data_IF_861633865306
#
_entry.id   IF_861633865306
#
_cell.length_a   1.000
_cell.length_b   1.000
_cell.length_c   1.000
_cell.angle_alpha   90.00
_cell.angle_beta   90.00
_cell.angle_gamma   90.00
#
_symmetry.space_group_name_H-M   'P 1'
#
loop_
_entity.id
_entity.type
_entity.pdbx_description
1 polymer ?
#
# COMPACT_ATOMS: atom_id res chain seq x y z
N UNK A 1 -10.05 28.70 -7.44
CA UNK A 1 -10.21 27.48 -7.95
C UNK A 1 -8.30 26.46 -8.45
N UNK A 2 -8.30 25.60 -7.77
CA UNK A 2 -6.86 24.83 -8.64
C UNK A 2 -7.60 24.27 -9.97
N UNK A 3 -6.25 24.15 -10.44
CA UNK A 3 -6.26 23.12 -11.62
C UNK A 3 -7.51 21.72 -11.53
N UNK A 4 -6.73 21.69 -9.80
CA UNK A 4 -7.53 19.48 -9.79
C UNK A 4 -9.14 19.96 -9.70
N UNK A 5 -9.79 21.30 -9.04
CA UNK A 5 -10.99 21.64 -9.20
C UNK A 5 -11.57 21.46 -10.34
N UNK A 6 -11.02 22.41 -11.33
CA UNK A 6 -11.46 22.22 -12.61
C UNK A 6 -11.31 20.82 -13.54
N UNK A 7 -10.30 20.11 -13.73
CA UNK A 7 -10.31 18.75 -14.21
C UNK A 7 -11.21 17.73 -13.42
N UNK A 8 -12.02 17.79 -12.03
CA UNK A 8 -12.25 17.17 -11.30
C UNK A 8 -13.76 16.13 -11.94
N UNK A 9 -14.63 17.05 -12.51
CA UNK A 9 -16.06 17.07 -13.01
C UNK A 9 -15.53 16.32 -14.28
N UNK A 10 -14.21 16.62 -15.07
CA UNK A 10 -14.19 15.25 -16.54
C UNK A 10 -13.67 14.14 -16.14
N UNK A 11 -12.34 14.36 -15.05
CA UNK A 11 -12.40 12.90 -14.34
C UNK A 11 -13.26 12.29 -14.02
N UNK A 12 -13.98 12.49 -13.13
CA UNK A 12 -15.28 11.85 -12.84
C UNK A 12 -15.78 11.11 -13.85
N UNK A 13 -16.64 11.31 -15.08
CA UNK A 13 -16.43 10.65 -16.56
C UNK A 13 -15.99 9.59 -17.10
N UNK A 14 -14.83 9.32 -16.41
CA UNK A 14 -14.33 8.43 -16.99
C UNK A 14 -14.65 7.09 -16.48
N UNK A 15 -13.62 6.13 -16.68
CA UNK A 15 -13.78 4.87 -16.58
C UNK A 15 -12.91 5.08 -15.21
N UNK A 16 -13.17 4.43 -13.82
CA UNK A 16 -12.43 4.65 -12.49
C UNK A 16 -11.58 4.03 -12.72
N UNK A 17 -11.12 3.45 -13.14
CA UNK A 17 -9.85 2.51 -12.94
C UNK A 17 -8.51 3.42 -13.80
N UNK A 18 -9.34 4.36 -15.17
CA UNK A 18 -8.52 4.65 -15.91
C UNK A 18 -8.42 6.43 -15.39
N UNK A 19 -9.41 6.75 -14.65
CA UNK A 19 -9.03 8.02 -13.60
C UNK A 19 -8.34 7.77 -13.44
N UNK A 20 -8.22 6.62 -11.97
CA UNK A 20 -6.94 6.43 -10.82
C UNK A 20 -5.84 6.52 -11.88
N UNK A 21 -5.87 5.88 -12.86
CA UNK A 21 -4.28 5.84 -13.14
C UNK A 21 -3.75 7.08 -14.48
N UNK A 22 -4.86 8.01 -14.54
CA UNK A 22 -4.60 9.14 -14.80
C UNK A 22 -3.90 9.99 -13.44
N UNK A 23 -4.68 10.20 -12.90
CA UNK A 23 -4.48 11.09 -11.60
C UNK A 23 -2.81 10.50 -11.00
N UNK A 24 -2.93 9.19 -10.92
CA UNK A 24 -1.37 8.67 -10.02
C UNK A 24 -0.49 9.48 -11.06
N UNK A 25 -0.38 8.81 -12.67
CA UNK A 25 0.52 9.25 -13.60
C UNK A 25 0.65 11.17 -13.03
N UNK A 26 -0.57 11.94 -13.51
CA UNK A 26 -0.12 13.02 -13.16
C UNK A 26 0.58 13.79 -12.03
N UNK A 27 0.43 13.27 -11.10
CA UNK A 27 1.61 13.47 -9.33
C UNK A 27 2.73 12.71 -9.78
N UNK A 28 2.51 11.63 -10.32
CA UNK A 28 4.19 11.58 -10.56
C UNK A 28 5.24 12.68 -11.68
N UNK A 29 4.09 12.92 -12.09
CA UNK A 29 4.75 14.62 -13.32
C UNK A 29 4.92 15.50 -12.30
N UNK A 30 4.40 15.61 -11.14
CA UNK A 30 4.45 16.88 -10.58
C UNK A 30 2.78 17.70 -10.90
N UNK A 31 2.11 17.25 -11.40
CA UNK A 31 1.21 17.87 -12.15
C UNK A 31 -0.33 18.04 -10.75
N UNK A 32 -0.90 19.46 -10.72
CA UNK A 32 -1.86 19.35 -10.02
C UNK A 32 -1.62 19.29 -8.19
N UNK A 33 -0.36 18.88 -7.93
CA UNK A 33 -0.36 18.70 -6.70
C UNK A 33 -0.74 20.07 -6.39
N UNK A 34 -1.29 20.48 -5.01
CA UNK A 34 -1.77 20.95 -4.02
C UNK A 34 -0.57 21.58 -3.01
N UNK A 35 -0.40 22.95 -3.00
CA UNK A 35 0.40 23.50 -1.87
C UNK A 35 0.30 22.60 -0.39
N UNK A 36 0.78 21.93 0.60
CA UNK A 36 0.73 21.53 1.70
C UNK A 36 0.40 22.72 2.36
N UNK A 37 -0.64 23.07 3.52
CA UNK A 37 -0.50 24.16 4.46
C UNK A 37 0.43 23.37 5.34
N UNK A 38 0.99 24.36 6.30
CA UNK A 38 1.83 23.93 7.71
C UNK A 38 1.07 23.24 8.42
N UNK A 39 1.56 21.84 9.09
CA UNK A 39 0.94 20.71 9.96
C UNK A 39 1.13 21.35 11.25
N UNK A 40 -0.48 21.63 12.23
CA UNK A 40 -0.15 21.94 13.35
C UNK A 40 0.14 20.92 14.27
N UNK A 41 1.94 21.33 14.73
CA UNK A 41 2.45 20.59 15.68
C UNK A 41 1.96 19.44 16.69
N UNK A 42 0.74 19.93 17.26
CA UNK A 42 -0.55 19.08 18.19
C UNK A 42 -1.19 17.87 17.83
N UNK A 43 -0.63 17.72 16.21
CA UNK A 43 -0.60 16.76 15.31
C UNK A 43 0.07 15.67 15.27
N UNK A 44 1.57 16.23 15.57
CA UNK A 44 2.43 15.31 15.46
C UNK A 44 2.11 14.37 16.30
N UNK A 45 2.61 13.28 16.27
CA UNK A 45 2.47 12.11 17.02
C UNK A 45 4.16 11.24 16.85
N UNK A 46 4.34 10.30 18.13
CA UNK A 46 5.87 9.49 17.64
C UNK A 46 5.24 7.44 17.77
N UNK A 47 5.72 6.74 16.57
CA UNK A 47 5.03 5.72 16.60
C UNK A 47 6.59 4.79 16.11
N UNK A 48 7.31 4.05 17.08
CA UNK A 48 8.19 3.06 16.51
C UNK A 48 9.51 3.76 16.63
N UNK A 49 9.61 5.19 17.07
CA UNK A 49 10.82 5.71 16.70
C UNK A 49 11.00 6.47 15.95
N UNK A 50 9.89 7.04 15.19
CA UNK A 50 9.60 7.57 14.09
C UNK A 50 8.60 8.35 13.92
N UNK A 51 9.19 9.64 13.85
CA UNK A 51 7.66 11.16 14.00
C UNK A 51 7.00 11.04 12.67
N UNK A 52 5.48 11.01 12.93
CA UNK A 52 4.66 11.18 12.05
C UNK A 52 4.06 12.99 12.53
N UNK A 53 4.31 13.63 10.83
CA UNK A 53 3.57 15.12 11.15
C UNK A 53 2.32 15.43 11.71
N UNK A 54 1.27 14.21 11.12
CA UNK A 54 -0.10 14.52 11.50
C UNK A 54 -0.39 12.88 11.50
N UNK A 55 -1.87 12.59 11.68
CA UNK A 55 -2.25 11.50 12.17
C UNK A 55 -2.64 10.44 10.26
N UNK A 56 -2.51 11.66 9.00
CA UNK A 56 -3.26 11.39 7.71
C UNK A 56 -1.91 10.62 6.76
N UNK A 57 -2.35 9.62 6.28
CA UNK A 57 -1.20 8.75 5.15
C UNK A 57 -2.59 8.47 4.12
N UNK A 58 -1.55 8.30 3.42
CA UNK A 58 -2.28 7.13 2.15
C UNK A 58 -2.16 5.96 2.24
N UNK A 59 -3.17 5.35 2.21
CA UNK A 59 -3.42 4.00 2.38
C UNK A 59 -2.70 3.02 1.25
N UNK A 60 -2.27 1.67 1.21
CA UNK A 60 -2.21 1.22 -0.18
C UNK A 60 -3.41 0.97 -0.83
N UNK A 61 -3.11 0.73 -2.41
CA UNK A 61 -3.65 0.37 -3.30
C UNK A 61 -4.09 2.05 -4.30
N UNK A 62 -3.38 3.01 -3.56
CA UNK A 62 -3.57 4.27 -4.40
C UNK A 62 -2.02 4.14 -5.36
N UNK A 63 -0.86 4.14 -4.59
CA UNK A 63 0.07 4.03 -4.98
C UNK A 63 0.63 2.66 -5.16
N UNK A 64 0.04 1.64 -6.58
CA UNK A 64 0.08 0.76 -6.26
C UNK A 64 1.77 -0.13 -6.80
N UNK A 65 2.35 1.09 -7.06
CA UNK A 65 3.30 0.76 -8.04
C UNK A 65 4.82 1.95 -7.69
N UNK A 66 4.52 2.68 -6.88
CA UNK A 66 5.64 3.42 -6.40
C UNK A 66 6.16 4.43 -6.99
N UNK A 67 4.82 5.15 -7.59
CA UNK A 67 5.18 6.18 -8.34
C UNK A 67 5.00 7.44 -8.14
N UNK A 68 4.16 7.84 -7.13
CA UNK A 68 3.58 9.52 -6.52
C UNK A 68 4.24 9.56 -5.33
N UNK A 69 5.10 8.90 -4.64
CA UNK A 69 5.23 9.39 -3.44
C UNK A 69 5.57 10.03 -3.29
N UNK A 70 6.53 11.13 -3.86
CA UNK A 70 7.49 12.04 -3.25
C UNK A 70 5.60 13.49 -3.12
N UNK A 71 5.11 13.42 -4.53
CA UNK A 71 3.90 13.96 -4.62
C UNK A 71 3.19 14.04 -3.34
N UNK A 72 2.58 12.92 -3.00
CA UNK A 72 1.99 12.78 -2.06
C UNK A 72 1.82 13.25 -1.07
N UNK A 73 3.23 12.58 -0.48
CA UNK A 73 4.13 13.52 1.25
C UNK A 73 3.69 14.64 0.90
N UNK A 74 4.48 15.74 -0.29
CA UNK A 74 4.21 17.36 -0.68
C UNK A 74 2.82 17.58 -0.74
N UNK A 75 1.79 17.18 -0.77
CA UNK A 75 0.49 17.50 -0.38
C UNK A 75 -0.08 16.92 0.82
N UNK A 76 0.90 17.58 1.91
CA UNK A 76 0.78 16.94 3.51
C UNK A 76 0.73 16.12 4.11
N UNK A 77 0.61 14.62 3.36
CA UNK A 77 0.08 13.16 4.23
C UNK A 77 1.37 13.60 4.76
N UNK A 78 1.20 12.79 6.07
CA UNK A 78 2.41 12.24 7.05
C UNK A 78 3.31 10.76 6.50
N UNK A 79 2.67 10.07 6.11
CA UNK A 79 3.37 8.97 5.56
C UNK A 79 2.38 8.10 4.18
N UNK A 80 3.02 7.64 3.12
CA UNK A 80 2.29 6.80 2.22
C UNK A 80 2.55 5.47 2.13
N UNK A 81 1.66 4.20 1.83
CA UNK A 81 1.31 2.99 1.88
C UNK A 81 1.65 2.83 0.76
N UNK A 82 2.77 2.23 -0.20
CA UNK A 82 2.58 1.81 -1.48
C UNK A 82 2.24 0.39 -1.57
N UNK A 83 1.62 -0.18 -3.25
CA UNK A 83 1.58 -1.66 -2.97
C UNK A 83 -0.18 -1.98 -3.10
N UNK A 84 -0.62 -2.74 -3.25
CA UNK A 84 0.37 -4.13 -2.73
C UNK A 84 1.46 -4.84 -4.18
N UNK A 85 2.42 -4.75 -3.04
CA UNK A 85 3.43 -5.38 -4.25
C UNK A 85 3.64 -6.93 -4.02
N UNK A 86 3.93 -7.36 -5.50
CA UNK A 86 3.98 -9.26 -5.67
C UNK A 86 5.26 -9.42 -6.03
N UNK A 87 5.85 -10.54 -5.85
CA UNK A 87 7.45 -10.68 -6.32
C UNK A 87 7.21 -10.70 -7.91
N UNK A 88 6.28 -11.18 -8.45
CA UNK A 88 6.20 -11.57 -10.41
C UNK A 88 5.23 -10.10 -10.41
N UNK A 89 5.13 -9.47 -11.55
CA UNK A 89 4.01 -8.74 -12.49
C UNK A 89 2.92 -9.65 -12.71
N UNK A 90 1.99 -9.31 -12.75
CA UNK A 90 0.49 -9.41 -12.73
C UNK A 90 -0.64 -8.82 -13.12
N UNK A 91 -1.58 -9.07 -13.51
CA UNK A 91 -2.62 -8.21 -14.38
C UNK A 91 -3.55 -7.81 -13.10
N UNK A 92 -3.90 -8.88 -12.50
CA UNK A 92 -5.02 -8.96 -11.64
C UNK A 92 -6.55 -9.51 -12.15
N UNK A 93 -7.41 -8.92 -11.71
CA UNK A 93 -8.38 -9.79 -11.83
C UNK A 93 -9.17 -9.15 -13.41
N UNK A 94 -10.43 -9.45 -14.19
CA UNK A 94 -10.63 -9.31 -15.42
C UNK A 94 -11.60 -7.57 -15.39
N UNK A 95 -11.05 -6.92 -16.30
CA UNK A 95 -12.20 -5.84 -16.26
C UNK A 95 -13.46 -5.37 -16.37
N UNK A 96 -14.73 -4.83 -16.41
CA UNK A 96 -14.02 -3.73 -15.29
C UNK A 96 -14.38 -4.46 -13.72
N UNK A 97 -13.56 -3.92 -12.80
CA UNK A 97 -12.93 -4.37 -11.79
C UNK A 97 -12.79 -2.98 -10.64
N UNK A 98 -13.82 -2.00 -10.74
CA UNK A 98 -13.69 -0.58 -10.21
C UNK A 98 -15.01 0.23 -10.26
N UNK A 99 -15.52 0.30 -9.80
CA UNK A 99 -17.09 0.70 -9.77
C UNK A 99 -17.14 1.81 -8.63
N UNK A 100 -18.12 2.98 -8.80
CA UNK A 100 -18.40 4.40 -8.31
C UNK A 100 -20.11 3.86 -7.86
N UNK A 101 -20.44 4.05 -6.27
CA UNK A 101 -22.17 4.46 -6.33
C UNK A 101 -21.95 5.86 -5.83
N UNK A 102 -22.48 6.27 -6.83
CA UNK A 102 -22.33 7.94 -6.67
C UNK A 102 -23.62 8.28 -5.47
N UNK A 103 -24.45 7.75 -5.28
CA UNK A 103 -25.78 7.76 -4.46
C UNK A 103 -25.29 7.77 -3.22
N UNK A 104 -23.74 6.85 -3.08
CA UNK A 104 -23.48 6.40 -1.81
C UNK A 104 -22.09 6.93 -1.79
N UNK A 105 -21.79 7.91 -2.21
CA UNK A 105 -20.27 8.13 -2.30
C UNK A 105 -19.17 7.52 -1.88
N UNK A 106 -19.67 5.76 -2.52
CA UNK A 106 -18.85 4.56 -2.45
C UNK A 106 -17.88 4.40 -3.50
N UNK A 107 -16.51 3.48 -3.35
CA UNK A 107 -16.15 2.44 -4.35
C UNK A 107 -15.95 0.93 -4.11
N UNK A 108 -16.44 0.69 -4.73
CA UNK A 108 -16.36 -0.68 -4.64
C UNK A 108 -14.62 -1.59 -5.68
N UNK A 109 -14.56 -2.57 -5.63
CA UNK A 109 -13.37 -2.77 -6.38
C UNK A 109 -13.39 -4.32 -6.09
N UNK A 110 -12.80 -4.65 -7.59
CA UNK A 110 -12.73 -6.46 -7.19
C UNK A 110 -10.99 -6.39 -8.28
N UNK A 111 -9.77 -5.73 -7.36
CA UNK A 111 -8.84 -5.62 -8.34
C UNK A 111 -7.73 -6.87 -7.99
N UNK A 112 -7.47 -7.50 -7.31
CA UNK A 112 -7.05 -9.18 -7.13
C UNK A 112 -5.36 -8.72 -7.49
N UNK A 113 -4.70 -7.68 -6.69
CA UNK A 113 -3.41 -7.27 -6.44
C UNK A 113 -2.87 -6.87 -7.84
N UNK A 114 -3.56 -5.99 -8.89
CA UNK A 114 -2.65 -5.94 -10.06
C UNK A 114 -1.67 -5.45 -9.58
N UNK A 115 -0.41 -5.72 -10.22
CA UNK A 115 1.43 -5.27 -9.79
C UNK A 115 2.00 -5.42 -10.94
N UNK A 116 2.76 -4.40 -11.13
CA UNK A 116 4.03 -4.28 -11.95
C UNK A 116 5.06 -5.55 -11.48
N UNK A 117 5.22 -5.59 -10.67
CA UNK A 117 6.14 -6.93 -9.87
C UNK A 117 7.22 -5.86 -8.78
N UNK A 118 7.87 -6.93 -8.15
CA UNK A 118 8.71 -6.39 -7.12
C UNK A 118 9.89 -5.54 -7.94
N UNK A 119 10.76 -5.92 -8.95
CA UNK A 119 11.74 -4.89 -9.54
C UNK A 119 11.63 -4.09 -10.00
N UNK A 120 10.32 -3.63 -10.44
CA UNK A 120 10.07 -2.16 -10.29
C UNK A 120 9.31 -1.25 -9.79
N UNK A 121 9.06 -1.81 -8.46
CA UNK A 121 9.03 -1.15 -7.28
C UNK A 121 9.98 -1.22 -6.34
N UNK A 122 10.94 -1.91 -6.42
CA UNK A 122 12.26 -1.81 -5.91
C UNK A 122 13.35 -0.83 -6.46
N UNK A 123 13.36 -0.66 -7.66
CA UNK A 123 13.79 -0.04 -8.81
C UNK A 123 13.32 2.10 -8.13
N UNK A 124 11.77 1.76 -8.03
CA UNK A 124 11.32 3.81 -7.90
C UNK A 124 11.63 3.56 -6.30
N UNK A 125 11.49 3.12 -5.15
CA UNK A 125 11.72 3.13 -4.30
C UNK A 125 12.83 3.49 -3.92
N UNK A 126 14.32 2.99 -4.37
CA UNK A 126 15.60 2.81 -4.19
C UNK A 126 16.21 4.52 -5.00
N UNK A 127 15.56 4.52 -6.07
CA UNK A 127 15.51 6.04 -6.74
C UNK A 127 15.23 7.07 -5.68
N UNK A 128 13.83 7.21 -5.35
CA UNK A 128 13.18 7.70 -4.47
C UNK A 128 14.17 8.13 -3.49
N UNK A 129 14.72 6.94 -2.29
CA UNK A 129 15.70 7.32 -1.18
C UNK A 129 17.03 7.76 -1.85
N UNK A 130 17.51 7.64 -2.94
CA UNK A 130 18.69 7.81 -3.41
C UNK A 130 18.74 9.80 -3.53
N UNK A 131 17.44 10.20 -4.14
CA UNK A 131 17.36 11.27 -3.94
C UNK A 131 17.60 12.51 -2.59
N UNK A 132 17.20 11.66 -1.48
CA UNK A 132 17.40 12.31 0.04
C UNK A 132 15.93 13.08 -0.11
N UNK A 133 15.09 12.15 -0.50
CA UNK A 133 14.03 12.31 -0.07
C UNK A 133 13.25 11.85 1.46
N UNK A 134 12.87 12.96 2.28
CA UNK A 134 12.22 12.26 3.70
C UNK A 134 10.82 12.00 2.78
N UNK A 135 10.53 11.17 4.22
CA UNK A 135 8.94 11.25 4.23
C UNK A 135 8.91 9.46 4.57
N UNK A 136 7.73 8.81 5.67
CA UNK A 136 7.66 7.86 6.12
C UNK A 136 7.10 7.59 4.97
N UNK A 137 7.74 6.60 4.38
CA UNK A 137 6.53 5.09 3.60
C UNK A 137 6.74 3.78 4.21
N UNK A 138 5.53 3.56 4.32
CA UNK A 138 4.97 1.88 4.26
C UNK A 138 5.13 1.19 2.90
N UNK A 139 5.63 -0.34 3.23
CA UNK A 139 5.71 -0.89 1.98
C UNK A 139 4.58 -2.39 2.13
N UNK A 140 3.54 -2.11 1.43
CA UNK A 140 2.66 -3.09 1.68
C UNK A 140 2.56 -4.51 0.32
N UNK A 141 2.64 -5.84 0.88
CA UNK A 141 3.36 -7.08 0.86
C UNK A 141 2.16 -7.70 0.17
N UNK A 142 2.09 -8.66 -0.91
CA UNK A 142 0.93 -9.44 -1.42
C UNK A 142 1.69 -10.26 -1.87
N UNK A 143 0.90 -11.57 -2.10
CA UNK A 143 1.55 -12.79 -2.85
C UNK A 143 0.98 -12.46 -4.52
N UNK A 144 1.78 -13.34 -4.92
CA UNK A 144 1.12 -13.61 -6.68
C UNK A 144 0.07 -14.77 -6.43
N UNK A 145 -1.30 -14.51 -7.47
CA UNK A 145 -2.20 -15.36 -7.67
C UNK A 145 -2.14 -16.89 -7.39
N UNK A 146 -0.84 -17.06 -8.68
CA UNK A 146 -0.75 -18.60 -8.78
C UNK A 146 0.39 -19.11 -7.58
N UNK A 147 0.87 -18.47 -6.95
CA UNK A 147 1.34 -18.77 -6.06
C UNK A 147 1.40 -19.91 -5.18
N UNK A 148 2.06 -20.89 -5.02
CA UNK A 148 1.83 -22.07 -4.35
C UNK A 148 2.23 -22.15 -3.01
N UNK A 149 3.31 -21.18 -2.41
CA UNK A 149 4.07 -20.79 -1.35
C UNK A 149 3.95 -19.30 -1.45
N UNK A 150 3.12 -18.96 -0.21
CA UNK A 150 2.35 -17.58 -0.17
C UNK A 150 3.70 -16.93 0.99
N UNK A 151 4.19 -18.22 1.86
CA UNK A 151 5.26 -17.33 2.57
C UNK A 151 6.43 -17.14 2.20
N UNK A 152 6.75 -17.66 1.11
CA UNK A 152 8.35 -17.24 0.27
C UNK A 152 7.89 -15.83 -0.16
N UNK A 153 6.55 -15.79 -1.07
CA UNK A 153 6.55 -14.58 -2.27
C UNK A 153 6.40 -13.32 -1.12
N UNK A 154 6.00 -13.31 -0.03
CA UNK A 154 5.88 -12.36 1.47
C UNK A 154 7.14 -12.06 2.13
N UNK A 155 8.33 -13.28 2.48
CA UNK A 155 9.63 -13.23 2.26
C UNK A 155 10.58 -12.61 1.43
N UNK A 156 10.04 -12.79 0.28
CA UNK A 156 11.16 -12.39 -0.76
C UNK A 156 10.63 -10.86 -1.18
N UNK A 157 9.50 -10.68 -1.10
CA UNK A 157 9.23 -8.99 -1.09
C UNK A 157 9.53 -8.54 0.19
N UNK A 158 9.52 -8.87 1.51
CA UNK A 158 10.23 -8.41 2.56
C UNK A 158 11.49 -7.57 2.64
N UNK A 159 12.28 -8.93 2.03
CA UNK A 159 14.05 -8.95 2.30
C UNK A 159 14.38 -8.27 0.91
N UNK A 160 14.06 -7.89 -0.30
CA UNK A 160 13.95 -6.84 -1.00
C UNK A 160 13.34 -5.32 -0.48
N UNK A 161 12.40 -5.21 0.06
CA UNK A 161 12.01 -3.84 -0.24
C UNK A 161 11.84 -2.85 1.63
N UNK A 162 12.45 -3.62 2.31
CA UNK A 162 13.22 -3.95 3.73
C UNK A 162 13.72 -2.17 3.57
N UNK A 163 14.82 -2.51 3.02
CA UNK A 163 15.80 -1.37 3.06
C UNK A 163 15.28 -0.01 2.40
N UNK A 164 14.10 -0.33 1.41
CA UNK A 164 13.94 1.13 1.56
C UNK A 164 12.29 1.72 2.10
N UNK A 165 12.13 0.66 3.10
CA UNK A 165 10.68 0.70 3.88
C UNK A 165 10.80 1.54 5.27
N UNK A 166 10.18 2.41 5.67
CA UNK A 166 9.64 2.57 7.31
C UNK A 166 9.39 1.70 7.85
N UNK A 167 8.43 0.88 7.62
CA UNK A 167 7.40 -0.28 7.79
C UNK A 167 7.20 -1.12 6.90
N UNK A 168 7.01 -2.40 6.90
CA UNK A 168 6.50 -3.50 6.37
C UNK A 168 4.96 -3.92 6.76
N UNK A 169 4.28 -3.68 5.32
CA UNK A 169 2.85 -4.75 5.75
C UNK A 169 2.49 -5.79 4.50
N UNK A 170 2.44 -7.05 5.94
CA UNK A 170 2.11 -8.27 5.45
C UNK A 170 0.24 -8.21 5.17
N UNK A 171 0.07 -8.03 3.88
CA UNK A 171 -1.49 -8.13 3.52
C UNK A 171 -2.05 -9.44 3.11
N UNK A 172 -3.07 -9.54 4.33
CA UNK A 172 -3.44 -10.97 4.03
C UNK A 172 -5.64 -10.84 4.31
N UNK A 173 -5.57 -9.73 4.15
CA UNK A 173 -7.14 -9.11 4.43
C UNK A 173 -7.71 -9.51 2.97
N UNK A 174 -7.13 -8.91 1.77
CA UNK A 174 -7.74 -8.64 0.48
C UNK A 174 -8.74 -10.33 0.21
N UNK A 175 -9.86 -9.84 0.06
CA UNK A 175 -11.15 -11.51 -0.47
C UNK A 175 -10.61 -11.29 -2.01
N UNK A 176 -10.49 -10.38 -2.85
CA UNK A 176 -10.16 -10.68 -4.27
C UNK A 176 -9.12 -11.56 -4.69
N UNK A 177 -8.23 -12.00 -3.66
CA UNK A 177 -7.19 -13.41 -4.32
C UNK A 177 -7.56 -14.52 -3.53
N UNK A 178 -7.87 -15.69 -4.20
CA UNK A 178 -8.51 -16.74 -3.83
C UNK A 178 -7.40 -17.09 -2.93
N UNK A 179 -8.00 -18.08 -1.60
CA UNK A 179 -7.05 -18.30 -0.22
C UNK A 179 -6.31 -17.27 0.31
N UNK A 180 -6.07 -16.07 0.21
CA UNK A 180 -5.65 -15.09 0.83
C UNK A 180 -6.42 -15.40 2.06
N UNK A 181 -7.47 -15.14 2.71
CA UNK A 181 -8.05 -14.77 3.87
C UNK A 181 -7.87 -16.52 4.59
N UNK A 182 -7.28 -17.01 4.51
CA UNK A 182 -7.41 -18.48 5.00
C UNK A 182 -5.66 -18.41 5.51
N UNK A 183 -4.81 -17.39 5.20
CA UNK A 183 -3.70 -17.03 6.22
C UNK A 183 -3.50 -16.42 7.14
N UNK A 184 -4.95 -16.21 7.20
CA UNK A 184 -5.33 -15.67 8.93
C UNK A 184 -5.56 -16.43 10.02
N UNK A 185 -5.78 -17.99 9.89
CA UNK A 185 -5.44 -18.73 10.54
C UNK A 185 -4.21 -18.65 11.46
N UNK A 186 -4.53 -19.41 12.74
CA UNK A 186 -3.03 -19.03 13.55
C UNK A 186 -2.04 -19.80 13.26
N UNK A 187 -1.97 -21.18 12.76
CA UNK A 187 -1.10 -21.98 12.24
C UNK A 187 0.02 -21.45 11.43
N UNK A 188 -1.21 -20.96 10.07
CA UNK A 188 -0.59 -20.03 8.84
C UNK A 188 -0.43 -19.20 8.74
N UNK A 189 -0.24 -18.09 9.94
CA UNK A 189 0.25 -17.22 10.37
C UNK A 189 1.42 -17.07 10.76
N UNK A 190 1.40 -17.79 12.04
CA UNK A 190 2.30 -17.65 12.89
C UNK A 190 4.01 -18.65 11.93
N UNK A 191 3.67 -19.43 10.88
CA UNK A 191 4.46 -20.02 9.75
C UNK A 191 4.81 -18.58 9.02
N UNK A 192 3.71 -18.12 8.59
CA UNK A 192 3.87 -16.54 7.56
C UNK A 192 4.68 -15.77 8.17
N UNK A 193 4.49 -15.29 9.44
CA UNK A 193 5.30 -13.90 10.15
C UNK A 193 7.00 -14.47 10.65
N UNK A 194 6.99 -16.00 10.96
CA UNK A 194 8.03 -16.29 11.48
C UNK A 194 8.77 -16.43 10.16
N UNK A 195 8.38 -16.83 8.92
CA UNK A 195 9.42 -16.60 7.66
C UNK A 195 9.68 -15.37 7.15
N UNK A 196 8.61 -14.77 7.37
CA UNK A 196 9.07 -13.07 6.70
C UNK A 196 9.94 -12.39 8.09
N UNK A 197 9.85 -12.22 9.19
CA UNK A 197 10.87 -11.97 10.26
C UNK A 197 12.29 -12.36 9.79
N UNK A 198 12.49 -13.88 9.37
CA UNK A 198 14.15 -14.24 9.26
C UNK A 198 14.43 -14.19 7.86
N UNK A 199 13.26 -13.43 7.09
CA UNK A 199 14.21 -12.85 5.78
C UNK A 199 14.21 -11.35 5.53
N UNK A 200 13.69 -10.94 6.71
CA UNK A 200 14.13 -8.97 6.77
C UNK A 200 15.75 -8.73 7.42
N UNK A 201 16.25 -8.34 6.67
CA UNK A 201 17.95 -7.71 6.85
C UNK A 201 17.50 -6.97 7.97
N UNK A 202 18.72 -6.70 9.10
CA UNK A 202 19.11 -6.22 10.20
C UNK A 202 19.38 -4.77 9.57
N UNK A 203 19.58 -3.48 10.25
CA UNK A 203 17.94 -3.49 11.04
C UNK A 203 16.66 -3.38 10.35
N UNK A 204 16.29 -4.17 10.98
CA UNK A 204 14.66 -4.39 10.80
C UNK A 204 13.86 -2.97 10.44
N UNK A 205 13.27 -3.18 9.81
CA UNK A 205 11.48 -1.79 9.73
C UNK A 205 10.58 -2.61 10.78
N UNK A 206 9.65 -2.05 11.03
CA UNK A 206 8.57 -2.08 11.73
C UNK A 206 7.65 -3.53 10.91
N UNK A 207 7.16 -4.59 11.30
CA UNK A 207 6.33 -5.24 10.11
C UNK A 207 5.06 -5.17 11.48
N UNK A 208 4.24 -5.10 10.16
CA UNK A 208 2.46 -4.29 10.57
C UNK A 208 2.14 -5.90 9.63
N UNK A 209 0.52 -6.08 10.32
CA UNK A 209 0.02 -7.40 9.74
C UNK A 209 -1.55 -6.59 9.43
N UNK A 210 -1.82 -6.60 8.02
CA UNK A 210 -2.94 -6.10 7.80
C UNK A 210 -4.44 -7.12 7.51
N UNK A 211 -4.90 -7.28 8.58
CA UNK A 211 -6.15 -8.21 9.08
C UNK A 211 -7.40 -7.88 8.14
N UNK A 212 -8.34 -8.32 7.18
CA UNK A 212 -9.64 -8.57 7.00
C UNK A 212 -10.96 -7.34 8.70
N UNK A 213 -11.45 -6.73 7.63
CA UNK A 213 -12.52 -6.28 8.66
C UNK A 213 -13.79 -6.84 9.54
N UNK A 214 -13.66 -8.01 9.02
CA UNK A 214 -15.18 -8.81 9.28
C UNK A 214 -14.12 -9.90 9.48
N UNK A 215 -13.59 -9.85 10.79
CA UNK A 215 -13.16 -11.25 11.28
C UNK A 215 -14.30 -11.21 12.47
N UNK A 216 -14.16 -12.66 13.11
CA UNK A 216 -14.99 -13.31 14.76
C UNK A 216 -13.42 -12.21 15.75
N UNK A 217 -14.20 -12.52 16.87
CA UNK A 217 -13.95 -12.11 17.89
C UNK A 217 -12.25 -12.85 18.01
N UNK A 218 -12.65 -14.02 17.62
CA UNK A 218 -12.01 -15.31 18.50
C UNK A 218 -10.61 -15.23 16.98
N UNK A 219 -11.13 -14.90 16.06
CA UNK A 219 -9.76 -14.81 15.11
C UNK A 219 -9.02 -13.73 15.25
N UNK A 220 -9.42 -12.88 15.98
CA UNK A 220 -9.03 -11.50 16.40
C UNK A 220 -7.91 -11.49 17.75
N UNK A 221 -7.98 -12.76 18.54
CA UNK A 221 -7.55 -13.07 20.05
C UNK A 221 -6.29 -14.35 19.38
N UNK A 222 -6.82 -14.95 18.32
CA UNK A 222 -5.78 -16.16 17.73
C UNK A 222 -4.52 -15.21 17.22
N UNK A 223 -4.97 -14.24 15.80
CA UNK A 223 -3.94 -13.08 15.33
C UNK A 223 -3.11 -12.69 16.24
N UNK A 224 -4.02 -11.73 17.38
CA UNK A 224 -3.21 -10.91 18.46
C UNK A 224 -2.26 -11.56 19.29
N UNK A 225 -2.03 -13.24 19.36
CA UNK A 225 -1.47 -14.17 19.87
C UNK A 225 -0.12 -14.63 19.07
N UNK A 226 0.11 -14.45 18.17
CA UNK A 226 1.50 -14.74 17.16
C UNK A 226 2.05 -13.18 16.93
#
# INVERSE_FOLDING_TARGET
MSLADLAFPLIRRLDPETAHRLTVRALSLGVGIPKAEANDPILATEVWGRRFSNPLGIAAGFDKHAEAMGPLLSMGFSFVEVGSITPRPQPGNPRPRVFRLLEDEAVINRYGFNSEGLDVAAKRLARYRARGASGLLGVNLGKNKESEDAASDYALGARTLAPYADYLVINVSSPNTPGLRALQSREELEQLVARVRTAIPEPAPPLLLKIAPDLAEADLQDIAAV
#
